data_IF_290726401354
#
_entry.id   IF_290726401354
#
_cell.length_a   1.000
_cell.length_b   1.000
_cell.length_c   1.000
_cell.angle_alpha   90.00
_cell.angle_beta   90.00
_cell.angle_gamma   90.00
#
_symmetry.space_group_name_H-M   'P 1'
#
loop_
_entity.id
_entity.type
_entity.pdbx_description
1 polymer ?
#
# COMPACT_ATOMS: atom_id res chain seq x y z
N UNK A 1 10.01 -2.70 -6.76
CA UNK A 1 9.50 -4.33 -6.95
C UNK A 1 7.68 -3.90 -7.28
N UNK A 2 7.25 -4.65 -8.01
CA UNK A 2 5.82 -4.22 -8.17
C UNK A 2 4.47 -5.66 -7.96
N UNK A 3 3.48 -4.99 -7.21
CA UNK A 3 3.40 -6.51 -7.02
C UNK A 3 1.77 -6.73 -7.81
N UNK A 4 1.59 -7.77 -8.11
CA UNK A 4 -0.06 -8.27 -8.96
C UNK A 4 -1.16 -7.40 -8.13
N UNK A 5 -2.27 -7.32 -9.10
CA UNK A 5 -3.95 -6.80 -8.62
C UNK A 5 -3.89 -7.93 -7.49
N UNK A 6 -3.83 -9.23 -7.52
CA UNK A 6 -4.88 -9.98 -6.71
C UNK A 6 -3.29 -10.07 -5.19
N UNK A 7 -2.12 -9.82 -5.80
CA UNK A 7 -1.18 -9.68 -4.36
C UNK A 7 -1.26 -8.51 -3.62
N UNK A 8 -1.94 -7.65 -4.31
CA UNK A 8 -1.89 -5.85 -3.94
C UNK A 8 -3.34 -5.80 -2.81
N UNK A 9 -4.37 -6.47 -3.36
CA UNK A 9 -5.46 -7.01 -2.61
C UNK A 9 -5.24 -7.56 -1.23
N UNK A 10 -4.29 -8.71 -0.66
CA UNK A 10 -4.13 -9.30 -0.43
C UNK A 10 -3.19 -8.62 1.04
N UNK A 11 -2.14 -8.27 0.51
CA UNK A 11 -1.39 -7.15 1.49
C UNK A 11 -2.47 -5.94 1.71
N UNK A 12 -3.48 -5.27 1.11
CA UNK A 12 -4.10 -4.32 1.62
C UNK A 12 -5.02 -4.95 2.58
N UNK A 13 -5.45 -6.32 2.90
CA UNK A 13 -6.16 -6.85 3.68
C UNK A 13 -5.39 -7.05 4.83
N UNK A 14 -4.48 -7.53 5.00
CA UNK A 14 -2.99 -7.83 5.59
C UNK A 14 -3.02 -6.51 6.49
N UNK A 15 -2.46 -5.55 6.16
CA UNK A 15 -2.04 -4.20 6.35
C UNK A 15 -3.56 -3.92 7.47
N UNK A 16 -4.55 -3.78 7.02
CA UNK A 16 -6.22 -3.55 8.05
C UNK A 16 -5.77 -4.81 9.54
N UNK A 17 -5.59 -6.11 8.87
CA UNK A 17 -5.66 -6.92 9.69
C UNK A 17 -4.39 -6.62 11.24
N UNK A 18 -3.19 -6.25 10.77
CA UNK A 18 -2.29 -7.02 11.10
C UNK A 18 -1.58 -7.96 11.20
N UNK A 19 -2.36 -9.10 11.20
CA UNK A 19 -2.44 -10.42 10.46
C UNK A 19 -3.32 -11.65 10.50
N UNK A 20 -3.30 -12.83 10.32
CA UNK A 20 -4.07 -13.43 9.66
C UNK A 20 -4.43 -15.15 9.60
N UNK A 21 -5.09 -15.67 9.56
CA UNK A 21 -5.18 -16.95 8.49
C UNK A 21 -5.83 -16.61 7.42
N UNK A 22 -5.64 -17.68 6.22
CA UNK A 22 -6.17 -17.65 5.08
C UNK A 22 -7.47 -17.35 5.37
N UNK A 23 -7.84 -18.27 5.85
CA UNK A 23 -9.26 -17.55 5.54
C UNK A 23 -10.00 -16.46 6.17
N UNK A 24 -9.24 -15.62 7.26
CA UNK A 24 -9.04 -14.35 7.77
C UNK A 24 -8.81 -13.41 7.01
N UNK A 25 -8.53 -13.44 5.78
CA UNK A 25 -7.96 -13.08 4.50
C UNK A 25 -9.25 -13.10 3.52
N UNK A 26 -9.54 -14.30 3.09
CA UNK A 26 -10.61 -14.55 2.60
C UNK A 26 -11.95 -14.24 2.67
N UNK A 27 -12.45 -13.95 3.84
CA UNK A 27 -13.48 -13.65 4.86
C UNK A 27 -13.83 -11.77 4.20
N UNK A 28 -12.61 -11.30 3.93
CA UNK A 28 -12.45 -9.82 3.54
C UNK A 28 -12.55 -9.72 2.37
N UNK A 29 -12.09 -10.59 1.70
CA UNK A 29 -12.75 -10.12 0.08
C UNK A 29 -14.56 -9.83 -0.40
N UNK A 30 -15.05 -9.38 -1.10
CA UNK A 30 -15.83 -9.20 -1.34
C UNK A 30 -16.43 -10.42 -2.32
N UNK A 31 -18.13 -10.63 -2.46
CA UNK A 31 -18.17 -11.51 -2.96
C UNK A 31 -18.02 -11.39 -5.02
N UNK A 32 -18.12 -12.42 -5.39
CA UNK A 32 -17.76 -13.74 -5.19
C UNK A 32 -16.44 -13.86 -4.72
N UNK A 33 -16.43 -14.17 -3.41
CA UNK A 33 -15.04 -14.62 -2.79
C UNK A 33 -13.98 -15.31 -3.71
N UNK A 34 -12.94 -15.22 -3.64
CA UNK A 34 -11.96 -16.34 -4.34
C UNK A 34 -11.64 -17.82 -3.66
N UNK A 35 -11.62 -18.51 -4.08
CA UNK A 35 -11.41 -20.41 -3.57
C UNK A 35 -10.03 -19.96 -2.66
N UNK A 36 -10.28 -20.87 -1.07
CA UNK A 36 -9.46 -21.09 -0.31
C UNK A 36 -8.00 -21.24 -0.90
N UNK A 37 -7.87 -21.83 -1.85
CA UNK A 37 -6.49 -22.89 -2.41
C UNK A 37 -5.63 -20.90 -3.10
N UNK A 38 -6.65 -20.65 -3.82
CA UNK A 38 -6.70 -19.55 -4.32
C UNK A 38 -5.35 -17.90 -3.34
N UNK A 39 -6.29 -17.96 -2.71
CA UNK A 39 -5.85 -17.12 -1.22
C UNK A 39 -4.31 -17.64 -1.07
N UNK A 40 -4.71 -18.86 -0.40
CA UNK A 40 -3.24 -19.44 -0.31
C UNK A 40 -2.08 -19.61 -1.02
N UNK A 41 -2.13 -19.38 -2.38
CA UNK A 41 -1.30 -19.55 -3.31
C UNK A 41 -0.71 -18.10 -3.42
N UNK A 42 -1.64 -17.41 -3.28
CA UNK A 42 -0.78 -15.96 -3.77
C UNK A 42 0.13 -15.66 -2.24
N UNK A 43 -0.62 -15.80 -1.26
CA UNK A 43 0.13 -15.69 0.63
C UNK A 43 1.07 -16.29 0.26
N UNK A 44 1.33 -17.53 -0.72
CA UNK A 44 2.75 -18.08 -0.40
C UNK A 44 3.78 -17.19 -1.41
N UNK A 45 3.12 -16.79 -2.31
CA UNK A 45 3.98 -16.28 -3.42
C UNK A 45 4.45 -14.92 -2.63
N UNK A 46 3.98 -14.40 -1.81
CA UNK A 46 4.04 -12.94 -1.51
C UNK A 46 5.20 -13.44 -0.47
N UNK A 47 4.81 -14.58 0.25
CA UNK A 47 5.94 -15.18 1.60
C UNK A 47 7.66 -15.22 0.45
N UNK A 48 7.34 -15.98 -0.48
CA UNK A 48 8.35 -15.86 -1.53
C UNK A 48 9.08 -14.51 -1.92
N UNK A 49 8.07 -13.65 -1.86
CA UNK A 49 8.97 -11.96 -2.82
C UNK A 49 9.46 -11.26 -1.42
N UNK A 50 9.26 -12.19 -0.18
CA UNK A 50 9.33 -11.17 0.99
C UNK A 50 8.69 -10.20 1.46
N UNK A 51 7.37 -10.02 1.29
CA UNK A 51 6.23 -9.31 1.31
C UNK A 51 5.94 -9.58 2.76
N UNK A 52 5.65 -11.20 3.12
CA UNK A 52 4.78 -11.89 4.28
C UNK A 52 5.47 -12.20 4.94
N UNK A 53 5.65 -13.16 6.05
CA UNK A 53 5.67 -13.66 6.97
C UNK A 53 4.58 -14.72 7.64
N UNK A 54 5.19 -15.34 8.12
CA UNK A 54 4.46 -16.24 9.33
C UNK A 54 4.75 -16.85 9.90
N UNK A 55 3.68 -16.89 11.41
CA UNK A 55 4.48 -18.35 12.34
C UNK A 55 3.62 -19.56 12.64
N UNK A 56 3.98 -20.28 12.94
CA UNK A 56 3.08 -21.54 13.01
C UNK A 56 2.21 -21.50 14.76
N UNK A 57 1.01 -21.81 14.51
CA UNK A 57 0.16 -21.44 15.71
C UNK A 57 -0.43 -22.98 15.53
N UNK A 58 0.04 -23.96 16.42
CA UNK A 58 -0.66 -25.56 15.95
C UNK A 58 -0.32 -26.15 14.61
N UNK A 59 -1.13 -26.12 14.17
CA UNK A 59 -1.65 -26.69 12.52
C UNK A 59 -2.13 -25.90 11.56
N UNK A 60 -1.78 -24.49 11.98
CA UNK A 60 -2.33 -23.13 11.42
C UNK A 60 -1.01 -22.04 10.91
N UNK A 61 -1.18 -21.41 10.24
CA UNK A 61 0.00 -20.46 9.97
C UNK A 61 -0.58 -19.42 9.60
N UNK A 62 -0.42 -17.88 10.92
CA UNK A 62 -0.69 -16.94 10.91
C UNK A 62 0.48 -15.65 10.07
N UNK A 63 -0.06 -15.16 8.73
CA UNK A 63 0.40 -14.47 7.88
C UNK A 63 0.24 -13.03 8.46
N UNK A 64 1.50 -12.65 8.72
CA UNK A 64 1.43 -10.74 8.87
C UNK A 64 2.48 -10.61 7.88
N UNK A 65 2.16 -8.92 7.58
CA UNK A 65 3.01 -8.12 6.29
C UNK A 65 4.80 -8.36 7.25
N UNK A 66 5.56 -8.03 6.19
CA UNK A 66 6.80 -7.84 6.66
C UNK A 66 7.43 -6.48 5.76
N UNK A 67 6.14 -5.90 5.29
CA UNK A 67 6.45 -4.65 4.60
C UNK A 67 5.54 -3.62 4.76
N UNK A 68 5.73 -2.27 5.55
CA UNK A 68 4.56 -1.96 6.06
C UNK A 68 3.68 -1.14 4.66
N UNK A 69 2.23 0.09 4.92
CA UNK A 69 2.00 -0.12 3.86
C UNK A 69 2.65 1.04 3.57
N UNK A 70 3.05 2.05 4.47
CA UNK A 70 4.00 3.53 4.51
C UNK A 70 5.23 2.74 3.23
N UNK A 71 5.54 1.78 3.23
CA UNK A 71 6.87 1.67 2.96
C UNK A 71 6.65 1.15 1.49
N UNK A 72 5.45 0.35 1.25
CA UNK A 72 5.02 0.02 0.41
C UNK A 72 4.68 1.18 -0.74
N UNK A 73 4.07 1.72 -0.21
CA UNK A 73 3.67 3.56 -1.12
C UNK A 73 4.70 4.19 -1.30
N UNK A 74 5.74 4.38 -0.50
CA UNK A 74 6.63 4.94 -1.15
C UNK A 74 7.26 4.84 -1.99
N UNK A 75 7.71 2.94 -2.01
CA UNK A 75 8.23 2.78 -3.04
C UNK A 75 7.69 3.18 -4.77
N UNK A 76 6.18 2.84 -4.02
CA UNK A 76 5.07 2.48 -5.56
C UNK A 76 5.62 4.28 -6.05
N UNK A 77 5.27 5.65 -5.41
CA UNK A 77 5.37 6.89 -5.84
C UNK A 77 6.88 6.80 -6.47
N UNK A 78 7.80 7.00 -5.78
CA UNK A 78 9.48 6.64 -6.37
C UNK A 78 9.35 6.36 -7.23
N UNK A 79 8.78 5.04 -7.92
CA UNK A 79 8.54 4.23 -8.94
C UNK A 79 8.13 5.41 -9.86
N UNK A 80 6.85 6.13 -9.78
CA UNK A 80 6.00 6.64 -10.64
C UNK A 80 6.92 8.18 -10.97
N UNK A 81 7.48 8.50 -10.20
CA UNK A 81 8.22 9.85 -10.29
C UNK A 81 9.47 9.19 -11.22
N UNK A 82 10.26 8.69 -11.10
CA UNK A 82 11.57 7.85 -11.64
C UNK A 82 11.15 7.79 -13.27
N UNK A 83 9.74 7.07 -13.40
CA UNK A 83 9.37 6.30 -14.62
C UNK A 83 8.61 7.46 -15.62
N UNK A 84 8.08 8.58 -15.30
CA UNK A 84 7.12 9.14 -16.13
C UNK A 84 7.24 10.77 -15.87
N UNK A 85 8.40 10.86 -14.36
CA UNK A 85 8.02 12.52 -13.92
C UNK A 85 10.16 13.32 -13.95
N UNK A 86 10.62 11.93 -14.50
CA UNK A 86 12.35 12.34 -14.64
C UNK A 86 12.80 12.91 -13.10
N UNK A 87 12.28 12.11 -12.00
CA UNK A 87 12.58 12.74 -10.35
C UNK A 87 11.80 14.19 -10.49
N UNK A 88 11.19 14.72 -11.00
CA UNK A 88 10.55 16.41 -10.98
C UNK A 88 9.60 15.90 -9.71
N UNK A 89 9.14 16.10 -8.92
CA UNK A 89 8.61 16.40 -8.12
C UNK A 89 7.67 17.65 -8.32
N UNK A 90 8.22 18.93 -8.65
CA UNK A 90 7.12 20.11 -9.54
C UNK A 90 6.79 19.62 -10.63
N UNK A 91 6.91 18.78 -11.13
CA UNK A 91 6.36 18.26 -12.36
C UNK A 91 5.32 17.58 -12.43
N UNK A 92 5.60 16.43 -11.43
CA UNK A 92 4.30 15.52 -10.63
C UNK A 92 2.96 16.38 -10.06
N UNK A 93 3.16 17.27 -9.55
CA UNK A 93 2.67 18.11 -8.36
C UNK A 93 1.77 19.19 -9.99
N UNK A 94 2.30 19.52 -10.90
CA UNK A 94 2.06 20.38 -11.83
C UNK A 94 1.09 19.43 -12.11
N UNK A 95 1.19 18.09 -12.78
CA UNK A 95 0.25 17.72 -13.50
C UNK A 95 -0.55 16.81 -12.83
N UNK A 96 -0.75 16.83 -11.44
CA UNK A 96 -1.46 16.35 -10.62
C UNK A 96 -2.52 17.53 -10.39
N UNK A 97 -2.30 18.69 -10.25
CA UNK A 97 -2.72 19.98 -10.23
C UNK A 97 -3.82 20.17 -11.44
N UNK A 98 -2.80 19.84 -12.39
CA UNK A 98 -3.87 20.53 -13.50
C UNK A 98 -4.94 19.49 -14.06
N UNK A 99 -4.50 17.93 -13.40
CA UNK A 99 -5.46 16.47 -13.61
C UNK A 99 -6.63 17.21 -12.89
N UNK A 100 -6.69 17.33 -11.99
CA UNK A 100 -7.93 17.64 -10.69
C UNK A 100 -8.47 18.73 -10.93
N UNK A 101 -8.16 19.70 -11.93
CA UNK A 101 -8.61 21.03 -12.52
C UNK A 101 -8.66 21.92 -11.12
N UNK A 102 -7.53 21.93 -10.25
CA UNK A 102 -7.78 22.81 -8.81
C UNK A 102 -7.30 24.40 -9.28
N UNK A 103 -7.94 25.39 -8.83
CA UNK A 103 -7.32 26.43 -8.79
C UNK A 103 -6.07 26.92 -7.87
N UNK A 104 -5.43 27.85 -8.23
CA UNK A 104 -4.32 28.53 -7.45
C UNK A 104 -4.71 28.67 -6.09
N UNK A 105 -5.85 28.79 -5.63
CA UNK A 105 -6.80 29.10 -4.26
C UNK A 105 -6.50 28.16 -3.51
N UNK A 106 -7.03 27.00 -4.32
CA UNK A 106 -7.18 25.55 -3.44
C UNK A 106 -6.40 25.19 -3.54
N UNK A 107 -4.98 25.05 -4.27
CA UNK A 107 -3.71 24.79 -4.39
C UNK A 107 -3.01 25.45 -2.97
N UNK A 108 -3.09 26.37 -2.20
CA UNK A 108 -2.72 27.17 -1.60
C UNK A 108 -3.21 26.64 0.00
N UNK A 109 -3.98 26.46 -0.23
CA UNK A 109 -5.29 26.10 0.92
C UNK A 109 -4.22 24.57 1.06
N UNK A 110 -4.10 23.68 0.11
CA UNK A 110 -3.67 22.18 0.14
C UNK A 110 -1.80 22.57 0.59
N UNK A 111 -1.39 23.73 0.35
CA UNK A 111 -0.13 23.42 0.58
C UNK A 111 -0.02 23.88 1.98
N UNK A 112 -0.78 24.35 2.82
CA UNK A 112 -0.94 24.80 4.08
C UNK A 112 -1.13 23.65 4.93
N UNK A 113 -1.90 23.41 4.60
CA UNK A 113 -1.94 21.95 4.92
C UNK A 113 -1.25 21.02 5.04
N UNK A 114 -0.79 20.91 4.13
CA UNK A 114 0.29 19.59 3.94
C UNK A 114 1.76 20.47 4.77
N UNK A 115 1.83 21.52 4.81
CA UNK A 115 2.56 21.82 5.86
C UNK A 115 2.70 21.77 7.39
N UNK A 116 1.59 22.00 7.98
CA UNK A 116 0.40 21.51 9.15
C UNK A 116 1.31 19.90 9.14
N UNK A 117 0.36 19.23 8.52
CA UNK A 117 1.23 17.34 8.50
C UNK A 117 2.00 17.78 8.79
N UNK A 118 2.87 18.08 7.89
CA UNK A 118 4.60 17.74 7.83
C UNK A 118 5.45 18.49 8.99
N UNK A 119 4.72 19.33 9.90
CA UNK A 119 5.64 19.91 10.79
C UNK A 119 5.16 18.73 12.02
N UNK A 120 3.71 18.13 12.20
CA UNK A 120 3.81 17.62 13.14
C UNK A 120 4.28 16.01 12.84
N UNK A 121 4.46 15.42 11.43
CA UNK A 121 5.50 14.29 11.16
C UNK A 121 6.99 14.87 11.64
N UNK A 122 7.48 15.64 11.51
CA UNK A 122 8.70 15.77 12.05
C UNK A 122 8.88 16.50 13.45
N UNK A 123 8.03 16.89 13.90
CA UNK A 123 8.16 17.01 15.91
C UNK A 123 7.80 15.52 16.06
N UNK A 124 7.63 14.25 15.88
CA UNK A 124 7.63 13.17 15.97
C UNK A 124 8.99 12.07 15.89
N UNK A 125 9.55 13.13 15.16
CA UNK A 125 10.96 12.18 15.04
C UNK A 125 12.06 12.90 16.04
#
# INVERSE_FOLDING_TARGET
MQLTRAEEQIMQILWDLGEGLVRDIRDRFEDPKPARNTVSTVVRILEKKGFVGHKACGNVHVYFPLISKNEYSGSQLSGLMENYFNNSFPAMASFFVSHMDLSIGELEELIEETKKELKTIKKVK
#
